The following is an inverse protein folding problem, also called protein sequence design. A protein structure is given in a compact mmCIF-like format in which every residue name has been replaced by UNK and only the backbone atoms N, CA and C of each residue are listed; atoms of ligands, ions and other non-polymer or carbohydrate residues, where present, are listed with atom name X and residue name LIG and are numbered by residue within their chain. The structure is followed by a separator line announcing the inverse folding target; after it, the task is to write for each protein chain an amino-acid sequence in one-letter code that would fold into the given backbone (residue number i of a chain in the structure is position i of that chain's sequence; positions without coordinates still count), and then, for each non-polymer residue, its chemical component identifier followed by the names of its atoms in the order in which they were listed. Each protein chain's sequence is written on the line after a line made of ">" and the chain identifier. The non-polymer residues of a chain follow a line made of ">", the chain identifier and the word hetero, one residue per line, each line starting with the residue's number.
data_IF_980650296487
#
_entry.id   IF_980650296487
#
_cell.length_a   1.000
_cell.length_b   1.000
_cell.length_c   1.000
_cell.angle_alpha   90.00
_cell.angle_beta   90.00
_cell.angle_gamma   90.00
#
_symmetry.space_group_name_H-M   'P 1'
#
loop_
_entity.id
_entity.type
_entity.pdbx_description
1 polymer ?
#
# COMPACT_ATOMS: atom_id res chain seq x y z
N UNK A 1 -16.17 -3.37 31.29
CA UNK A 1 -15.62 -3.68 29.91
C UNK A 1 -17.01 -4.08 29.24
N UNK A 2 -16.78 -3.24 27.64
CA UNK A 2 -17.37 -3.79 26.49
C UNK A 2 -17.04 -4.92 26.68
N UNK A 3 -18.13 -6.33 26.38
CA UNK A 3 -17.61 -7.81 25.99
C UNK A 3 -17.35 -7.82 24.29
N UNK A 4 -16.25 -8.71 24.15
CA UNK A 4 -15.83 -8.33 22.55
C UNK A 4 -16.75 -9.32 21.94
N UNK A 5 -17.77 -8.93 20.82
CA UNK A 5 -18.60 -10.03 20.21
C UNK A 5 -17.44 -11.20 19.77
N UNK A 6 -16.00 -11.38 19.43
CA UNK A 6 -15.23 -12.02 18.52
C UNK A 6 -15.05 -13.45 19.38
N UNK A 7 -14.48 -12.49 20.96
CA UNK A 7 -14.25 -13.68 22.28
C UNK A 7 -15.42 -14.40 22.69
N UNK A 8 -16.82 -13.59 22.58
CA UNK A 8 -18.12 -14.34 23.26
C UNK A 8 -17.88 -15.09 22.03
N UNK A 9 -18.14 -15.62 20.63
CA UNK A 9 -18.94 -16.51 19.75
C UNK A 9 -17.83 -17.26 20.13
N UNK A 10 -16.66 -16.83 19.90
CA UNK A 10 -15.49 -18.29 20.22
C UNK A 10 -15.59 -18.88 21.73
N UNK A 11 -15.87 -18.25 22.82
CA UNK A 11 -16.15 -19.25 23.92
C UNK A 11 -17.52 -19.79 23.66
N UNK A 12 -18.65 -19.36 23.20
CA UNK A 12 -19.71 -20.21 23.04
C UNK A 12 -19.37 -21.50 22.50
N UNK A 13 -18.69 -21.26 20.81
CA UNK A 13 -18.29 -22.10 20.07
C UNK A 13 -17.44 -23.19 21.30
N UNK A 14 -16.40 -22.37 21.80
CA UNK A 14 -15.88 -23.75 22.52
C UNK A 14 -15.93 -24.16 23.08
N UNK A 15 -17.16 -23.85 24.07
CA UNK A 15 -17.94 -24.69 24.91
C UNK A 15 -18.77 -25.93 24.16
N UNK A 16 -19.44 -25.19 23.25
CA UNK A 16 -19.95 -26.45 22.23
C UNK A 16 -19.00 -27.68 21.53
N UNK A 17 -17.91 -27.16 21.11
CA UNK A 17 -16.73 -28.19 20.79
C UNK A 17 -16.65 -29.17 21.90
N UNK A 18 -16.14 -28.46 22.93
CA UNK A 18 -15.89 -29.32 24.45
C UNK A 18 -17.00 -30.35 24.66
N UNK A 19 -18.63 -29.82 24.79
CA UNK A 19 -19.91 -30.78 24.59
C UNK A 19 -19.76 -31.65 23.77
N UNK A 20 -19.23 -31.75 22.28
CA UNK A 20 -19.19 -32.52 21.27
C UNK A 20 -18.54 -33.67 21.27
N UNK A 21 -17.50 -33.23 22.07
CA UNK A 21 -16.17 -34.38 22.29
C UNK A 21 -16.55 -35.14 24.03
N UNK A 22 -17.22 -34.57 24.98
CA UNK A 22 -17.13 -34.75 26.24
C UNK A 22 -18.36 -36.04 26.55
N UNK A 23 -19.54 -35.66 25.58
CA UNK A 23 -20.74 -36.61 25.67
C UNK A 23 -20.65 -37.79 24.92
N UNK A 24 -20.89 -39.11 24.64
CA UNK A 24 -20.80 -39.77 23.79
C UNK A 24 -22.13 -39.67 22.44
N UNK A 25 -22.75 -38.88 22.61
CA UNK A 25 -24.29 -38.52 21.46
C UNK A 25 -24.27 -37.08 21.38
N UNK A 26 -22.95 -36.74 21.99
CA UNK A 26 -22.70 -34.85 21.82
C UNK A 26 -23.14 -34.61 20.61
N UNK A 27 -22.27 -35.15 19.33
CA UNK A 27 -22.15 -34.97 18.00
C UNK A 27 -23.34 -34.86 17.38
N UNK A 28 -23.49 -36.20 17.69
CA UNK A 28 -25.35 -36.77 16.56
C UNK A 28 -26.41 -35.37 17.51
N UNK A 29 -26.41 -35.57 18.41
CA UNK A 29 -27.17 -34.52 19.52
C UNK A 29 -26.97 -33.01 19.02
N UNK A 30 -25.86 -32.57 18.85
CA UNK A 30 -25.76 -31.36 18.72
C UNK A 30 -26.38 -30.78 16.95
N UNK A 31 -25.81 -32.03 15.68
CA UNK A 31 -26.12 -31.76 15.16
C UNK A 31 -27.64 -31.82 14.64
N UNK A 32 -28.32 -32.79 15.23
CA UNK A 32 -29.84 -32.69 15.39
C UNK A 32 -30.47 -31.48 15.65
N UNK A 33 -29.91 -30.89 16.28
CA UNK A 33 -30.52 -29.49 16.78
C UNK A 33 -29.71 -28.21 16.02
N UNK A 34 -28.97 -28.45 15.57
CA UNK A 34 -28.44 -27.20 14.66
C UNK A 34 -27.80 -27.51 13.56
N UNK A 35 -27.76 -28.58 13.07
CA UNK A 35 -27.31 -28.84 11.93
C UNK A 35 -28.30 -28.41 10.56
N UNK A 36 -27.67 -27.75 9.42
CA UNK A 36 -28.56 -27.43 8.52
C UNK A 36 -28.81 -28.30 7.13
N UNK A 37 -30.63 -28.41 6.71
CA UNK A 37 -30.34 -29.08 5.44
C UNK A 37 -31.39 -27.70 4.70
N UNK A 38 -31.39 -28.15 3.11
CA UNK A 38 -32.58 -27.11 2.85
C UNK A 38 -33.39 -27.18 2.39
N UNK A 39 -34.05 -28.10 3.32
CA UNK A 39 -35.36 -27.90 3.73
C UNK A 39 -35.88 -27.50 5.43
N UNK A 40 -34.65 -27.39 5.99
CA UNK A 40 -34.75 -26.83 7.90
C UNK A 40 -34.69 -24.92 7.23
N UNK A 41 -33.77 -24.54 6.45
CA UNK A 41 -33.58 -23.56 6.57
C UNK A 41 -35.00 -22.52 6.51
N UNK A 42 -36.06 -22.84 5.28
CA UNK A 42 -37.18 -21.85 6.33
C UNK A 42 -38.12 -22.40 7.03
N UNK A 43 -38.42 -23.59 7.96
CA UNK A 43 -38.64 -23.89 9.08
C UNK A 43 -38.02 -23.45 10.19
N UNK A 44 -36.49 -23.53 9.90
CA UNK A 44 -35.97 -23.33 11.29
C UNK A 44 -34.59 -22.79 11.06
N UNK A 45 -35.14 -21.35 10.73
CA UNK A 45 -33.87 -20.34 10.55
C UNK A 45 -32.81 -20.37 10.99
N UNK A 46 -33.18 -20.16 12.92
CA UNK A 46 -31.15 -20.15 13.46
C UNK A 46 -30.74 -21.20 13.03
N UNK A 47 -30.80 -22.50 12.67
CA UNK A 47 -29.74 -22.93 12.19
C UNK A 47 -29.05 -22.56 11.01
N UNK A 48 -28.99 -21.87 10.61
CA UNK A 48 -28.56 -20.92 9.71
C UNK A 48 -27.12 -19.97 10.22
N UNK A 49 -27.06 -19.97 11.92
CA UNK A 49 -26.38 -19.65 12.38
C UNK A 49 -25.59 -20.37 13.51
N UNK A 50 -26.39 -21.27 14.14
CA UNK A 50 -26.24 -22.10 15.29
C UNK A 50 -25.04 -23.28 14.48
N UNK A 51 -25.40 -23.79 13.01
CA UNK A 51 -24.71 -24.63 12.52
C UNK A 51 -22.61 -24.46 12.37
N UNK A 52 -23.12 -22.74 12.53
CA UNK A 52 -21.27 -22.36 12.58
C UNK A 52 -20.72 -22.55 13.71
N UNK A 53 -21.64 -22.41 15.20
CA UNK A 53 -20.85 -22.66 16.36
C UNK A 53 -20.26 -24.12 16.41
N UNK A 54 -20.39 -25.29 15.57
CA UNK A 54 -20.48 -26.64 15.73
C UNK A 54 -18.83 -26.94 15.37
N UNK A 55 -18.11 -27.48 15.48
CA UNK A 55 -16.78 -28.00 14.74
C UNK A 55 -16.61 -29.77 14.68
N UNK A 56 -16.12 -29.96 13.74
CA UNK A 56 -15.73 -31.32 12.72
C UNK A 56 -15.07 -31.77 14.26
N UNK A 57 -13.95 -30.99 14.53
CA UNK A 57 -12.74 -31.43 14.80
C UNK A 57 -12.06 -30.72 16.22
N UNK A 58 -11.30 -30.85 16.98
CA UNK A 58 -10.36 -30.01 18.10
C UNK A 58 -9.81 -29.11 16.93
N UNK A 59 -8.81 -29.34 16.24
CA UNK A 59 -8.34 -28.65 15.62
C UNK A 59 -9.14 -28.09 14.31
N UNK A 60 -9.92 -28.57 13.95
CA UNK A 60 -10.75 -27.47 13.30
C UNK A 60 -11.33 -26.35 14.04
N UNK A 61 -11.74 -26.50 15.36
CA UNK A 61 -11.58 -25.30 16.17
C UNK A 61 -10.85 -24.11 16.67
N UNK A 62 -9.78 -24.84 16.81
CA UNK A 62 -8.47 -24.37 16.75
C UNK A 62 -8.25 -23.15 15.79
N UNK A 63 -8.29 -23.72 14.52
CA UNK A 63 -7.68 -22.80 13.27
C UNK A 63 -8.73 -21.82 13.02
N UNK A 64 -9.85 -22.07 13.21
CA UNK A 64 -10.99 -21.15 13.48
C UNK A 64 -10.44 -20.14 14.42
N UNK A 65 -10.25 -20.37 15.51
CA UNK A 65 -10.43 -19.45 17.00
C UNK A 65 -8.96 -18.33 16.20
N UNK A 66 -7.96 -19.33 15.95
CA UNK A 66 -6.99 -18.81 15.41
C UNK A 66 -7.21 -17.34 14.34
N UNK A 67 -7.56 -17.75 13.35
CA UNK A 67 -8.21 -16.69 12.08
C UNK A 67 -8.79 -15.79 12.87
N UNK A 68 -10.44 -16.10 13.50
CA UNK A 68 -10.99 -15.25 14.15
C UNK A 68 -10.65 -14.37 15.26
N UNK A 69 -9.76 -14.80 16.03
CA UNK A 69 -8.64 -13.58 16.82
C UNK A 69 -7.92 -12.37 16.02
N UNK A 70 -7.32 -13.19 15.06
CA UNK A 70 -6.18 -12.60 14.63
C UNK A 70 -7.14 -11.55 13.52
N UNK A 71 -7.82 -11.27 12.97
CA UNK A 71 -8.56 -10.89 11.74
C UNK A 71 -9.83 -10.01 12.63
N UNK A 72 -10.54 -10.21 13.32
CA UNK A 72 -12.19 -10.17 14.22
C UNK A 72 -11.72 -9.25 15.63
N UNK A 73 -10.21 -9.42 16.06
CA UNK A 73 -9.72 -8.40 16.87
C UNK A 73 -9.64 -7.10 16.60
N UNK A 74 -8.53 -7.02 15.31
CA UNK A 74 -8.33 -5.51 14.24
C UNK A 74 -9.70 -4.97 13.91
N UNK A 75 -11.03 -5.61 13.44
CA UNK A 75 -11.99 -5.44 12.88
C UNK A 75 -12.74 -4.52 14.24
N UNK A 76 -12.96 -5.27 15.54
CA UNK A 76 -13.77 -4.94 16.61
C UNK A 76 -12.75 -3.84 17.09
N UNK A 77 -11.47 -3.63 17.33
CA UNK A 77 -11.25 -2.31 17.17
C UNK A 77 -11.18 -1.26 16.73
N UNK A 78 -11.18 -1.53 15.32
CA UNK A 78 -11.38 -0.04 13.99
C UNK A 78 -12.90 -0.35 14.13
N UNK A 79 -13.97 -0.48 14.27
CA UNK A 79 -15.23 -0.13 14.01
C UNK A 79 -16.07 -0.70 15.12
N UNK A 80 -15.72 -1.08 15.90
CA UNK A 80 -16.87 -1.50 17.45
C UNK A 80 -17.21 -2.64 17.30
N UNK A 81 -17.48 -2.87 18.02
CA UNK A 81 -18.53 -3.83 19.02
C UNK A 81 -19.80 -4.01 18.33
N UNK A 82 -20.29 -3.01 17.86
CA UNK A 82 -21.76 -3.25 17.26
C UNK A 82 -21.52 -3.53 16.00
N UNK A 83 -20.49 -2.91 14.93
CA UNK A 83 -19.74 -3.05 13.89
C UNK A 83 -20.10 -4.97 13.68
N UNK A 84 -19.09 -5.43 14.61
CA UNK A 84 -18.62 -6.32 14.86
C UNK A 84 -19.50 -7.62 14.74
N UNK A 85 -20.44 -7.45 15.63
CA UNK A 85 -21.92 -7.69 16.15
C UNK A 85 -22.99 -8.31 14.73
N UNK A 86 -22.91 -6.72 14.10
CA UNK A 86 -23.69 -6.86 12.56
C UNK A 86 -23.09 -7.76 11.82
N UNK A 87 -21.64 -7.71 11.76
CA UNK A 87 -21.15 -8.41 10.54
C UNK A 87 -20.98 -9.42 10.71
N UNK A 88 -20.91 -10.40 11.78
CA UNK A 88 -20.89 -11.76 12.19
C UNK A 88 -22.55 -12.16 11.85
N UNK A 89 -23.53 -11.13 12.54
CA UNK A 89 -24.82 -11.68 12.01
C UNK A 89 -25.50 -11.66 11.01
N UNK A 90 -24.91 -10.86 10.05
CA UNK A 90 -24.53 -10.74 8.65
C UNK A 90 -23.99 -12.15 7.73
N UNK A 91 -22.83 -11.91 7.72
CA UNK A 91 -21.79 -12.77 7.08
C UNK A 91 -21.85 -14.33 6.95
N UNK A 92 -22.22 -14.81 8.63
CA UNK A 92 -22.24 -16.19 8.95
C UNK A 92 -23.78 -17.06 8.55
N UNK A 93 -24.98 -16.29 8.47
CA UNK A 93 -25.85 -17.01 7.93
C UNK A 93 -25.87 -16.83 6.37
N UNK A 94 -25.45 -15.44 5.65
CA UNK A 94 -25.19 -15.85 4.19
C UNK A 94 -24.40 -16.99 3.79
N UNK A 95 -22.84 -16.97 4.57
CA UNK A 95 -22.28 -18.25 3.69
C UNK A 95 -22.87 -19.56 4.23
N UNK A 96 -23.23 -19.61 5.10
CA UNK A 96 -24.24 -21.15 5.42
C UNK A 96 -24.74 -21.31 4.33
N UNK A 97 -25.74 -20.16 4.38
CA UNK A 97 -27.25 -20.07 3.09
C UNK A 97 -26.39 -20.38 2.07
N UNK A 98 -25.23 -20.27 1.48
CA UNK A 98 -24.85 -20.22 0.22
C UNK A 98 -24.63 -21.70 0.13
N UNK A 99 -23.86 -22.65 0.81
CA UNK A 99 -23.23 -23.68 1.34
C UNK A 99 -24.74 -24.48 0.86
N UNK A 100 -25.55 -24.57 1.51
CA UNK A 100 -26.65 -25.46 1.69
C UNK A 100 -27.75 -25.06 0.48
N UNK A 101 -27.01 -24.06 -0.17
CA UNK A 101 -27.95 -24.19 -1.47
C UNK A 101 -26.94 -24.44 -2.47
N UNK A 102 -25.93 -23.96 -2.86
CA UNK A 102 -25.15 -24.51 -3.67
C UNK A 102 -23.27 -25.41 -3.19
N UNK A 103 -23.29 -25.94 -2.26
CA UNK A 103 -22.76 -27.34 -1.72
C UNK A 103 -23.30 -28.27 -0.85
N UNK A 104 -22.51 -28.98 0.26
CA UNK A 104 -22.86 -29.75 0.74
C UNK A 104 -23.03 -29.36 2.29
N UNK A 105 -23.07 -30.33 3.57
CA UNK A 105 -23.43 -30.08 4.46
C UNK A 105 -22.04 -28.79 5.55
N UNK A 106 -22.22 -28.24 6.07
CA UNK A 106 -21.69 -27.16 6.75
C UNK A 106 -21.28 -27.21 8.20
N UNK A 107 -20.29 -26.84 8.57
CA UNK A 107 -20.09 -26.75 10.13
C UNK A 107 -18.90 -25.55 10.43
N UNK A 108 -18.66 -25.07 11.52
CA UNK A 108 -17.77 -24.08 11.93
C UNK A 108 -17.90 -22.60 11.58
N UNK A 109 -17.12 -21.95 12.01
CA UNK A 109 -17.19 -20.21 11.94
C UNK A 109 -16.19 -19.90 10.87
N UNK A 110 -15.85 -20.74 9.89
CA UNK A 110 -14.66 -20.43 8.83
C UNK A 110 -15.37 -19.39 8.02
N UNK A 111 -16.60 -19.28 7.69
CA UNK A 111 -17.72 -18.60 6.64
C UNK A 111 -17.29 -17.55 7.46
N UNK A 112 -17.75 -17.09 8.42
CA UNK A 112 -17.28 -15.61 8.95
C UNK A 112 -15.73 -15.25 8.90
N UNK A 113 -14.81 -16.22 9.52
CA UNK A 113 -13.30 -16.01 9.13
C UNK A 113 -13.04 -15.12 7.86
N UNK A 114 -13.35 -15.93 7.17
CA UNK A 114 -13.13 -15.94 5.51
C UNK A 114 -13.25 -14.61 5.00
N UNK A 115 -14.92 -13.83 5.78
CA UNK A 115 -15.41 -13.06 5.46
C UNK A 115 -14.49 -11.52 5.94
N UNK A 116 -14.09 -11.69 7.57
CA UNK A 116 -13.22 -11.23 7.59
C UNK A 116 -12.07 -11.22 6.97
N UNK A 117 -11.05 -11.75 6.20
CA UNK A 117 -10.15 -12.25 5.53
C UNK A 117 -10.80 -11.16 4.14
N UNK A 118 -12.26 -11.60 3.65
CA UNK A 118 -12.03 -10.37 2.57
C UNK A 118 -12.09 -9.21 2.79
N UNK A 119 -12.61 -8.65 4.01
CA UNK A 119 -13.01 -7.83 4.30
C UNK A 119 -11.36 -6.88 4.34
N UNK A 120 -10.51 -7.63 5.20
CA UNK A 120 -9.12 -7.37 5.45
C UNK A 120 -8.68 -6.92 4.15
N UNK A 121 -8.64 -8.11 2.85
CA UNK A 121 -8.30 -7.67 1.73
C UNK A 121 -8.08 -6.49 1.15
N UNK A 122 -9.40 -5.68 1.38
CA UNK A 122 -9.98 -4.61 0.86
C UNK A 122 -9.61 -3.25 1.58
N UNK A 123 -10.07 -3.10 3.07
CA UNK A 123 -10.03 -2.34 3.65
C UNK A 123 -8.73 -1.91 4.22
N UNK A 124 -7.74 -2.90 4.24
CA UNK A 124 -6.12 -2.86 4.53
C UNK A 124 -5.24 -1.62 3.80
N UNK A 125 -5.98 -1.57 2.47
CA UNK A 125 -5.19 -0.68 1.16
C UNK A 125 -5.80 0.64 1.87
N UNK A 126 -6.70 1.03 1.93
CA UNK A 126 -6.90 2.48 2.79
C UNK A 126 -7.33 3.09 4.37
N UNK A 127 -6.80 1.79 5.18
CA UNK A 127 -6.89 1.67 6.79
C UNK A 127 -5.51 1.37 7.46
N UNK A 128 -4.10 2.60 7.47
CA UNK A 128 -3.30 2.04 7.74
C UNK A 128 -3.53 1.59 9.31
N UNK A 129 -4.82 1.41 10.15
CA UNK A 129 -4.38 0.97 11.67
C UNK A 129 -4.92 -0.29 11.19
N UNK A 130 -5.59 -1.28 10.16
CA UNK A 130 -6.01 -2.21 9.83
C UNK A 130 -4.71 -2.55 9.06
N UNK A 131 -4.32 -1.78 8.67
CA UNK A 131 -2.19 -2.73 7.56
C UNK A 131 -1.72 -2.54 8.72
N UNK A 132 -1.44 -1.99 9.76
CA UNK A 132 -0.22 -2.35 10.87
C UNK A 132 -0.85 -3.43 11.68
N UNK A 133 -1.75 -3.77 12.46
CA UNK A 133 -2.94 -4.57 12.74
C UNK A 133 -2.77 -6.03 12.26
N UNK A 134 -3.07 -6.24 11.00
CA UNK A 134 -2.71 -7.44 10.67
C UNK A 134 -1.41 -7.01 8.83
N UNK A 135 -0.81 -8.52 9.25
CA UNK A 135 0.23 -7.81 8.73
C UNK A 135 0.44 -8.87 7.27
N UNK A 136 1.30 -8.10 6.25
CA UNK A 136 1.11 -9.18 4.51
C UNK A 136 1.24 -10.97 4.78
N UNK A 137 1.76 -11.13 5.61
CA UNK A 137 2.66 -12.43 5.81
C UNK A 137 1.15 -12.89 6.58
N UNK A 138 0.61 -12.43 7.09
CA UNK A 138 -0.96 -12.92 7.71
C UNK A 138 -1.68 -12.91 6.97
N UNK A 139 -2.01 -12.26 5.91
CA UNK A 139 -2.52 -12.22 4.69
C UNK A 139 -2.71 -13.23 3.20
N UNK A 140 -1.20 -13.49 3.41
CA UNK A 140 -0.55 -14.35 2.24
C UNK A 140 -0.90 -15.71 3.17
N UNK A 141 -0.87 -15.49 4.12
CA UNK A 141 -1.05 -17.33 4.57
C UNK A 141 -2.44 -17.34 4.67
N UNK A 142 -3.84 -16.76 5.43
CA UNK A 142 -5.05 -17.12 4.89
C UNK A 142 -5.34 -16.95 2.73
N UNK A 143 -4.55 -16.20 2.45
CA UNK A 143 -5.29 -16.63 0.58
C UNK A 143 -4.01 -18.25 0.59
N UNK A 144 -3.10 -18.79 0.72
CA UNK A 144 -2.97 -19.73 1.35
C UNK A 144 -3.55 -20.93 1.42
N UNK A 145 -3.90 -20.88 2.38
CA UNK A 145 -4.61 -21.46 3.07
C UNK A 145 -6.37 -21.99 2.67
N UNK A 146 -6.74 -20.64 1.69
CA UNK A 146 -8.04 -20.79 1.08
C UNK A 146 -7.33 -21.57 -0.04
N UNK A 147 -6.28 -21.15 -0.77
CA UNK A 147 -6.14 -22.08 -2.22
C UNK A 147 -6.07 -23.80 -1.55
N UNK A 148 -5.31 -23.75 -0.59
CA UNK A 148 -5.12 -25.11 -0.11
C UNK A 148 -5.84 -25.99 0.20
N UNK A 149 -7.65 -25.49 0.42
CA UNK A 149 -8.54 -26.15 1.12
C UNK A 149 -9.45 -26.33 -0.49
N UNK A 150 -9.22 -25.73 -1.80
CA UNK A 150 -9.73 -26.40 -3.17
C UNK A 150 -8.86 -27.89 -3.37
N UNK A 151 -7.48 -27.57 -3.13
CA UNK A 151 -6.38 -28.55 -3.56
C UNK A 151 -7.50 -29.72 -2.55
N UNK A 152 -7.02 -29.43 -1.22
CA UNK A 152 -7.47 -30.61 -0.23
C UNK A 152 -8.42 -31.23 -0.15
N UNK A 153 -10.03 -30.63 -0.81
CA UNK A 153 -11.00 -30.81 -0.96
C UNK A 153 -11.21 -32.27 -1.86
N UNK A 154 -10.85 -31.79 -3.23
CA UNK A 154 -10.19 -32.44 -4.44
C UNK A 154 -9.61 -33.65 -4.34
N UNK A 155 -8.38 -33.68 -3.66
CA UNK A 155 -7.69 -34.92 -3.35
C UNK A 155 -8.54 -35.92 -2.09
N UNK A 156 -9.47 -35.18 -1.44
CA UNK A 156 -10.24 -36.13 -0.52
C UNK A 156 -9.94 -36.40 0.40
N UNK A 157 -9.01 -34.88 0.67
CA UNK A 157 -8.24 -35.38 2.30
C UNK A 157 -8.55 -34.79 3.25
N UNK A 158 -9.28 -33.52 3.57
CA UNK A 158 -10.19 -32.78 4.38
C UNK A 158 -11.88 -32.60 3.74
N UNK A 159 -12.79 -32.57 4.51
CA UNK A 159 -14.06 -31.79 4.02
C UNK A 159 -14.04 -30.55 4.49
N UNK A 160 -13.46 -29.96 3.17
CA UNK A 160 -13.56 -28.47 3.80
C UNK A 160 -14.47 -27.87 2.33
N UNK A 161 -15.17 -26.78 3.10
CA UNK A 161 -16.66 -26.28 2.88
C UNK A 161 -15.95 -24.73 2.31
N UNK A 162 -15.33 -25.08 1.25
CA UNK A 162 -14.98 -23.96 0.23
C UNK A 162 -16.33 -22.69 -0.49
N UNK A 163 -17.43 -23.47 -0.21
CA UNK A 163 -18.40 -22.76 -0.50
C UNK A 163 -18.91 -21.71 0.21
N UNK A 164 -18.72 -21.96 1.73
CA UNK A 164 -19.26 -20.90 2.66
C UNK A 164 -17.83 -19.84 2.85
N UNK A 165 -16.39 -20.66 2.72
CA UNK A 165 -15.37 -19.34 2.70
C UNK A 165 -14.87 -18.82 1.39
N UNK A 166 -15.75 -19.24 0.43
CA UNK A 166 -15.81 -18.07 -0.91
C UNK A 166 -16.92 -17.66 -0.99
N UNK A 167 -17.91 -17.77 -0.55
CA UNK A 167 -19.47 -16.77 -0.04
C UNK A 167 -19.15 -15.51 0.89
N UNK A 168 -18.63 -16.00 2.00
CA UNK A 168 -17.63 -15.07 3.08
C UNK A 168 -17.04 -14.55 2.83
N UNK A 169 -15.49 -14.78 2.16
CA UNK A 169 -14.88 -13.66 1.41
C UNK A 169 -15.10 -12.96 0.50
N UNK A 170 -15.87 -13.35 -0.47
CA UNK A 170 -16.53 -12.56 -1.36
C UNK A 170 -17.82 -11.02 -0.91
N UNK A 171 -18.37 -11.91 0.48
CA UNK A 171 -19.38 -10.60 1.13
C UNK A 171 -18.79 -9.59 1.53
N UNK A 172 -17.34 -9.69 2.17
CA UNK A 172 -17.18 -9.30 3.09
C UNK A 172 -15.99 -8.09 2.40
N UNK A 173 -15.29 -8.44 1.07
CA UNK A 173 -14.72 -8.53 0.20
C UNK A 173 -15.66 -6.73 -0.10
N UNK A 174 -16.74 -7.61 -1.15
CA UNK A 174 -17.95 -6.46 -1.09
C UNK A 174 -18.31 -5.35 -0.19
N UNK A 175 -18.11 -5.94 0.94
CA UNK A 175 -18.97 -5.00 2.17
C UNK A 175 -17.62 -4.20 2.23
N UNK A 176 -16.46 -4.62 2.24
CA UNK A 176 -15.20 -3.36 2.54
C UNK A 176 -15.26 -2.42 1.49
N UNK A 177 -15.56 -2.72 0.45
CA UNK A 177 -15.27 -2.05 -1.19
C UNK A 177 -16.30 -1.01 -1.22
N UNK A 178 -17.84 -1.54 -0.55
CA UNK A 178 -18.78 -0.50 -0.53
C UNK A 178 -18.53 0.64 0.60
N UNK A 179 -18.42 0.10 1.43
CA UNK A 179 -17.38 1.63 2.73
C UNK A 179 -16.93 2.26 2.30
N UNK A 180 -15.07 1.63 2.04
CA UNK A 180 -14.06 2.63 0.98
C UNK A 180 -14.18 3.14 -0.70
N UNK A 181 -15.71 3.27 -1.20
CA UNK A 181 -16.05 3.49 -2.02
C UNK A 181 -14.94 4.35 -2.59
N UNK A 182 -15.46 5.66 -2.22
CA UNK A 182 -14.13 7.17 -1.75
C UNK A 182 -13.29 7.11 -2.26
N UNK A 183 -12.59 6.24 -1.43
CA UNK A 183 -11.19 6.11 -1.24
C UNK A 183 -10.51 5.28 -2.72
N UNK A 184 -11.36 4.44 -2.90
CA UNK A 184 -11.35 3.76 -3.91
C UNK A 184 -11.50 4.17 -5.23
N UNK A 185 -12.50 4.99 -5.22
CA UNK A 185 -13.00 5.99 -6.52
C UNK A 185 -11.74 7.00 -6.78
N UNK A 186 -11.24 7.96 -5.60
CA UNK A 186 -9.84 8.35 -5.55
C UNK A 186 -8.46 7.72 -5.90
N UNK A 187 -7.97 6.61 -5.75
CA UNK A 187 -6.96 5.61 -5.97
C UNK A 187 -6.71 6.02 -7.87
N UNK A 188 -8.64 5.26 -8.15
CA UNK A 188 -8.10 5.00 -9.37
C UNK A 188 -8.16 6.45 -10.39
N UNK A 189 -8.94 7.08 -9.90
CA UNK A 189 -8.40 8.58 -10.34
C UNK A 189 -7.02 9.14 -10.65
N UNK A 190 -6.43 9.51 -9.24
CA UNK A 190 -4.57 9.61 -9.64
C UNK A 190 -3.93 8.32 -10.45
N UNK A 191 -4.29 6.93 -10.46
CA UNK A 191 -4.04 6.71 -11.07
C UNK A 191 -4.19 6.96 -12.64
N UNK A 192 -5.33 7.19 -12.88
CA UNK A 192 -5.59 7.68 -14.19
C UNK A 192 -4.78 9.02 -14.53
N UNK A 193 -4.44 9.90 -13.64
CA UNK A 193 -3.96 11.08 -13.45
C UNK A 193 -2.33 11.27 -13.87
N UNK A 194 -1.81 10.20 -13.16
CA UNK A 194 0.10 9.55 -13.23
C UNK A 194 -0.01 9.25 -15.02
N UNK A 195 -1.00 8.06 -15.27
CA UNK A 195 -0.74 7.94 -16.13
C UNK A 195 -0.67 8.90 -17.48
N UNK A 196 -1.52 9.41 -17.45
CA UNK A 196 -2.30 11.03 -18.34
C UNK A 196 -0.68 11.63 -18.12
N UNK A 197 -0.53 12.22 -16.82
CA UNK A 197 1.31 12.73 -16.73
C UNK A 197 2.30 12.09 -17.46
N UNK A 198 2.89 10.64 -17.43
CA UNK A 198 3.60 9.91 -17.92
C UNK A 198 3.59 10.32 -19.30
N UNK A 199 2.43 9.77 -20.10
CA UNK A 199 2.25 9.74 -21.15
C UNK A 199 2.72 11.57 -22.39
N UNK A 200 2.33 12.33 -21.36
CA UNK A 200 2.57 14.36 -21.38
C UNK A 200 4.01 13.98 -21.49
N UNK A 201 4.82 13.29 -20.67
CA UNK A 201 6.17 13.70 -20.83
C UNK A 201 7.01 12.59 -21.33
N UNK A 202 6.58 11.75 -21.43
CA UNK A 202 6.77 11.48 -22.88
C UNK A 202 7.00 11.28 -24.03
N UNK A 203 5.79 12.35 -24.42
CA UNK A 203 5.62 12.75 -25.80
C UNK A 203 6.25 14.19 -26.00
N UNK A 204 7.10 14.73 -24.61
CA UNK A 204 7.73 16.08 -24.87
C UNK A 204 9.08 15.66 -25.14
N UNK A 205 9.51 13.88 -24.77
CA UNK A 205 10.99 13.56 -24.84
C UNK A 205 11.17 13.33 -26.56
N UNK A 206 10.52 13.15 -27.16
CA UNK A 206 10.33 12.63 -28.48
C UNK A 206 10.43 13.37 -30.19
N UNK A 207 9.50 14.51 -29.50
CA UNK A 207 9.36 15.97 -30.48
C UNK A 207 10.87 16.97 -30.26
N UNK A 208 11.53 16.99 -31.46
CA UNK A 208 12.53 17.80 -31.58
C UNK A 208 12.42 19.28 -31.76
N UNK A 209 12.55 20.19 -30.68
CA UNK A 209 11.99 21.81 -30.42
C UNK A 209 12.17 22.38 -31.57
N UNK A 210 10.50 22.94 -31.53
CA UNK A 210 9.76 23.59 -33.28
C UNK A 210 11.07 24.81 -32.96
N UNK A 211 11.21 25.40 -34.43
CA UNK A 211 11.68 26.38 -34.72
C UNK A 211 11.40 27.99 -34.07
N UNK A 212 10.34 28.29 -33.70
CA UNK A 212 10.19 29.15 -33.04
C UNK A 212 10.72 29.03 -31.24
N UNK A 213 10.66 27.89 -30.84
CA UNK A 213 10.90 27.24 -29.27
C UNK A 213 12.55 27.74 -29.89
N UNK A 214 13.42 27.18 -30.92
CA UNK A 214 14.61 27.49 -30.79
C UNK A 214 14.99 28.91 -30.83
N UNK A 215 14.35 29.46 -31.70
CA UNK A 215 14.62 31.11 -32.23
C UNK A 215 14.02 32.07 -31.21
N UNK A 216 13.07 31.61 -29.37
CA UNK A 216 13.01 32.02 -28.56
C UNK A 216 14.74 31.65 -27.64
N UNK A 217 14.72 30.84 -27.29
CA UNK A 217 16.06 30.64 -27.24
C UNK A 217 16.90 30.76 -26.94
N UNK A 218 17.46 30.94 -28.37
CA UNK A 218 18.39 32.20 -29.00
C UNK A 218 18.25 33.07 -28.80
N UNK A 219 16.79 34.14 -28.66
CA UNK A 219 17.22 35.16 -27.71
C UNK A 219 17.32 35.46 -26.16
N UNK A 220 16.57 34.33 -25.61
CA UNK A 220 16.95 34.55 -24.21
C UNK A 220 18.83 34.19 -24.07
N UNK A 221 19.17 33.39 -24.52
CA UNK A 221 20.73 33.56 -24.52
C UNK A 221 21.41 34.42 -24.75
N UNK A 222 21.01 34.96 -25.91
CA UNK A 222 21.92 36.28 -26.33
C UNK A 222 21.37 37.86 -25.41
N UNK A 223 20.90 37.26 -24.61
CA UNK A 223 20.54 38.22 -23.30
C UNK A 223 21.37 37.93 -22.43
N UNK A 224 21.64 36.94 -22.07
CA UNK A 224 22.48 36.45 -21.20
C UNK A 224 24.10 37.28 -21.63
N UNK A 225 24.27 36.95 -22.56
CA UNK A 225 25.42 37.27 -23.33
C UNK A 225 26.23 38.79 -23.02
N UNK A 226 25.84 39.49 -22.74
CA UNK A 226 26.29 41.07 -22.09
C UNK A 226 26.28 40.81 -20.73
N UNK A 227 25.97 40.07 -20.19
CA UNK A 227 26.38 40.16 -18.42
C UNK A 227 27.51 39.12 -18.49
N UNK A 228 28.04 38.34 -19.13
CA UNK A 228 29.38 37.61 -19.61
C UNK A 228 30.60 38.57 -19.78
N UNK A 229 29.86 39.23 -20.76
CA UNK A 229 30.72 40.34 -21.32
C UNK A 229 31.24 41.38 -20.50
N UNK A 230 30.11 42.17 -19.57
CA UNK A 230 30.90 42.96 -19.01
C UNK A 230 30.66 42.83 -17.63
N UNK A 231 31.70 42.92 -16.99
CA UNK A 231 32.39 42.53 -15.19
C UNK A 231 31.41 43.61 -14.42
N UNK A 232 31.06 44.92 -15.27
CA UNK A 232 30.53 45.75 -13.81
C UNK A 232 28.72 45.26 -13.84
N UNK A 233 28.23 44.55 -15.15
CA UNK A 233 27.02 44.12 -14.91
C UNK A 233 26.86 42.82 -14.19
N UNK A 234 27.42 42.18 -14.24
CA UNK A 234 28.05 40.63 -13.31
C UNK A 234 27.37 41.08 -12.13
N UNK A 235 28.41 41.99 -11.45
CA UNK A 235 28.47 42.31 -10.11
C UNK A 235 26.94 42.94 -9.48
N UNK A 236 26.36 43.24 -10.10
CA UNK A 236 25.00 43.93 -10.29
C UNK A 236 23.76 42.99 -10.27
N UNK A 237 23.99 42.18 -11.02
CA UNK A 237 23.16 41.52 -10.82
C UNK A 237 22.88 40.32 -9.83
N UNK A 238 21.66 39.92 -9.43
CA UNK A 238 21.39 39.21 -8.08
C UNK A 238 21.91 38.12 -8.87
N UNK A 239 22.23 37.16 -7.30
CA UNK A 239 22.69 36.05 -7.70
C UNK A 239 21.87 34.69 -7.29
N UNK A 240 20.63 34.70 -6.96
CA UNK A 240 19.10 34.35 -7.51
C UNK A 240 19.30 34.31 -8.73
N UNK A 241 19.07 35.43 -9.80
CA UNK A 241 18.74 35.42 -11.21
C UNK A 241 20.57 34.27 -11.56
N UNK A 242 21.94 34.54 -11.12
CA UNK A 242 21.98 33.45 -11.90
C UNK A 242 22.19 31.96 -11.62
N UNK A 243 21.26 31.41 -10.39
CA UNK A 243 20.99 30.35 -9.98
C UNK A 243 19.59 29.62 -11.19
N UNK A 244 18.98 30.76 -10.87
CA UNK A 244 17.78 30.58 -12.32
C UNK A 244 18.17 30.34 -13.34
N UNK A 245 19.07 30.97 -14.27
CA UNK A 245 19.73 30.65 -15.36
C UNK A 245 20.16 29.53 -15.66
N UNK A 246 20.85 29.26 -14.44
CA UNK A 246 22.00 28.31 -14.62
C UNK A 246 20.88 26.67 -15.11
N UNK A 247 19.81 26.84 -13.86
CA UNK A 247 18.36 25.78 -14.18
C UNK A 247 18.13 25.30 -15.73
N UNK A 248 17.93 26.64 -15.74
CA UNK A 248 17.59 26.96 -17.49
C UNK A 248 18.34 26.43 -18.77
N UNK A 249 19.54 26.51 -18.21
CA UNK A 249 20.88 26.20 -19.23
C UNK A 249 21.07 24.24 -18.93
N UNK A 250 21.14 23.88 -17.92
CA UNK A 250 20.85 22.43 -17.86
C UNK A 250 19.40 21.85 -17.99
N UNK A 251 18.37 22.35 -18.02
CA UNK A 251 17.59 21.40 -18.37
C UNK A 251 17.33 22.00 -20.36
N UNK A 252 18.45 22.79 -20.88
CA UNK A 252 18.34 22.72 -22.08
C UNK A 252 19.39 22.05 -22.58
N UNK A 253 20.28 21.62 -21.82
CA UNK A 253 21.55 20.24 -22.39
C UNK A 253 22.98 21.54 -22.69
N UNK A 254 22.77 22.60 -22.19
CA UNK A 254 24.01 23.89 -22.66
C UNK A 254 24.89 23.63 -20.64
N UNK A 255 25.11 22.49 -21.23
CA UNK A 255 26.06 22.35 -19.66
C UNK A 255 27.26 22.94 -19.51
N UNK A 256 27.92 23.90 -20.69
CA UNK A 256 28.97 24.31 -20.65
C UNK A 256 28.62 25.97 -19.92
N UNK A 257 27.46 26.39 -20.71
CA UNK A 257 27.06 27.84 -20.21
C UNK A 257 26.06 27.65 -18.66
N UNK A 258 25.79 26.70 -18.47
CA UNK A 258 25.68 26.13 -16.67
C UNK A 258 26.78 26.71 -15.86
N UNK A 259 27.90 25.96 -16.22
CA UNK A 259 28.87 25.81 -15.13
C UNK A 259 29.59 27.05 -15.11
N UNK A 260 29.23 28.34 -15.96
CA UNK A 260 29.87 29.61 -16.17
C UNK A 260 28.98 30.73 -15.66
N UNK A 261 27.41 30.04 -15.61
CA UNK A 261 26.90 30.95 -14.41
C UNK A 261 26.89 30.49 -13.27
N UNK A 262 26.97 29.12 -12.95
CA UNK A 262 27.05 28.62 -11.62
C UNK A 262 28.44 29.16 -11.15
N UNK A 263 29.59 29.23 -11.35
CA UNK A 263 30.95 29.63 -11.29
C UNK A 263 30.99 31.65 -10.60
N UNK A 264 30.35 32.26 -11.75
CA UNK A 264 30.26 33.48 -11.02
C UNK A 264 29.09 33.62 -10.27
N UNK A 265 28.46 32.55 -9.95
CA UNK A 265 26.70 32.64 -8.60
C UNK A 265 27.31 32.09 -7.28
N UNK A 266 28.67 31.25 -7.71
CA UNK A 266 29.84 31.06 -6.15
C UNK A 266 30.16 32.29 -5.97
N UNK A 267 30.94 32.83 -7.08
CA UNK A 267 31.47 34.03 -6.97
C UNK A 267 31.28 35.10 -6.02
N UNK A 268 30.46 35.28 -6.42
CA UNK A 268 28.88 36.42 -5.64
C UNK A 268 28.57 36.32 -4.80
N UNK A 269 28.02 35.29 -4.73
CA UNK A 269 26.91 34.42 -3.37
C UNK A 269 27.78 34.37 -2.43
N UNK A 270 26.63 34.81 -1.17
CA UNK A 270 26.71 34.66 0.02
C UNK A 270 27.52 33.07 0.24
N UNK A 271 28.33 33.22 1.38
CA UNK A 271 28.88 31.63 2.24
C UNK A 271 27.33 30.60 2.36
N UNK A 272 26.24 30.72 2.72
CA UNK A 272 25.36 30.36 3.20
C UNK A 272 25.09 29.26 1.99
N UNK A 273 25.06 29.95 0.65
CA UNK A 273 24.66 29.24 -0.44
C UNK A 273 25.42 28.48 -0.87
N UNK A 274 26.89 28.43 -0.91
CA UNK A 274 28.36 28.35 -1.60
C UNK A 274 28.68 27.07 -1.64
N UNK A 275 28.01 26.06 -0.23
CA UNK A 275 28.13 24.99 -0.73
C UNK A 275 27.30 23.90 -1.39
N UNK A 276 25.83 24.01 -1.86
CA UNK A 276 25.45 23.56 -2.26
C UNK A 276 25.36 23.91 -4.27
N UNK A 277 25.71 25.11 -4.43
CA UNK A 277 26.17 25.75 -5.45
C UNK A 277 27.77 24.82 -6.30
N UNK A 278 28.77 24.61 -5.27
CA UNK A 278 29.84 24.16 -5.54
C UNK A 278 29.67 22.52 -5.77
N UNK A 279 28.49 21.67 -4.84
CA UNK A 279 28.07 20.37 -5.59
C UNK A 279 27.44 20.28 -6.47
N UNK A 280 26.38 21.54 -7.03
CA UNK A 280 26.24 21.42 -8.42
C UNK A 280 27.19 21.36 -9.02
N UNK A 281 28.19 22.55 -9.41
CA UNK A 281 29.19 22.49 -10.44
C UNK A 281 30.26 21.59 -10.58
N UNK A 282 30.44 20.63 -9.68
CA UNK A 282 31.00 19.35 -9.43
C UNK A 282 30.69 18.49 -10.23
N UNK A 283 29.08 18.33 -10.01
CA UNK A 283 28.26 17.23 -10.60
C UNK A 283 28.24 17.59 -12.09
N UNK A 284 27.80 18.61 -12.75
CA UNK A 284 28.20 19.13 -13.94
C UNK A 284 29.43 19.24 -14.56
N UNK A 285 30.63 19.49 -14.09
CA UNK A 285 31.83 18.92 -14.70
C UNK A 285 31.83 17.48 -14.66
N UNK A 286 31.62 16.98 -13.76
CA UNK A 286 32.00 15.27 -13.80
C UNK A 286 30.85 14.45 -14.69
N UNK A 287 29.57 15.66 -15.58
CA UNK A 287 28.96 14.65 -16.58
C UNK A 287 29.44 15.22 -17.80
N UNK A 288 30.22 16.47 -17.80
CA UNK A 288 30.92 16.95 -19.12
C UNK A 288 32.15 16.61 -19.26
N UNK A 289 32.46 15.65 -18.42
CA UNK A 289 34.07 14.25 -18.26
C UNK A 289 35.24 14.81 -18.07
N UNK A 290 35.11 16.13 -17.16
CA UNK A 290 36.02 16.65 -16.56
C UNK A 290 36.08 16.73 -14.90
N UNK A 291 36.31 15.58 -15.13
CA UNK A 291 36.70 14.80 -13.80
C UNK A 291 37.86 15.57 -12.65
N UNK A 292 38.67 16.09 -13.23
CA UNK A 292 39.76 16.92 -12.35
C UNK A 292 39.01 18.22 -11.40
N UNK A 293 38.56 18.61 -12.58
CA UNK A 293 37.77 20.22 -11.99
C UNK A 293 36.63 19.69 -11.20
N UNK A 294 35.65 18.63 -10.65
CA UNK A 294 34.73 18.25 -10.95
C UNK A 294 35.20 17.82 -9.22
N UNK A 295 36.37 17.11 -9.22
CA UNK A 295 36.76 17.31 -7.72
C UNK A 295 37.92 18.35 -6.80
N UNK A 296 38.00 19.28 -7.78
CA UNK A 296 38.91 20.19 -7.48
C UNK A 296 37.55 21.36 -6.50
N UNK A 297 36.24 21.49 -7.61
CA UNK A 297 35.30 22.29 -7.04
C UNK A 297 34.74 21.65 -5.83
N UNK A 298 34.39 20.12 -5.92
CA UNK A 298 34.17 19.20 -4.19
C UNK A 298 34.85 19.74 -3.02
N UNK A 299 36.15 20.04 -3.34
CA UNK A 299 37.38 19.86 -2.15
C UNK A 299 36.72 21.28 -1.47
N UNK A 300 36.39 22.05 -1.84
CA UNK A 300 35.88 23.01 -1.68
C UNK A 300 34.86 23.87 -0.76
N UNK A 301 33.87 22.60 -1.22
CA UNK A 301 33.17 22.35 -0.10
C UNK A 301 33.17 22.38 1.05
N UNK A 302 32.15 22.93 2.16
CA UNK A 302 32.52 22.77 3.56
C UNK A 302 31.76 22.08 4.37
N UNK A 303 31.82 21.05 4.04
CA UNK A 303 31.00 19.98 4.77
C UNK A 303 30.55 20.22 6.44
N UNK A 304 30.73 21.00 7.32
CA UNK A 304 30.74 21.40 8.59
C UNK A 304 29.40 22.26 8.42
N UNK A 305 29.17 23.02 7.51
CA UNK A 305 27.96 23.50 7.06
C UNK A 305 26.81 23.21 6.20
N UNK A 306 27.25 21.76 5.46
CA UNK A 306 26.25 20.92 5.02
C UNK A 306 24.90 20.55 5.83
N UNK A 307 23.36 20.19 5.79
CA UNK A 307 22.47 19.80 6.36
C UNK A 307 22.37 18.35 6.34
N UNK A 308 22.25 17.30 6.80
CA UNK A 308 22.20 15.50 6.83
C UNK A 308 21.94 15.42 5.88
N UNK A 309 20.75 15.39 4.95
CA UNK A 309 20.48 15.46 3.74
C UNK A 309 21.24 15.87 2.46
N UNK A 310 22.19 17.17 2.99
CA UNK A 310 23.01 17.74 1.97
C UNK A 310 24.56 16.93 1.78
N UNK A 311 24.44 16.63 3.34
CA UNK A 311 25.98 15.04 3.48
C UNK A 311 25.86 14.16 2.77
N UNK A 312 24.54 13.37 2.35
CA UNK A 312 24.63 12.25 1.97
C UNK A 312 24.79 12.17 0.26
N UNK A 313 24.54 13.66 -0.03
CA UNK A 313 24.77 13.85 -1.93
C UNK A 313 26.02 14.25 -1.75
N UNK A 314 26.91 14.88 -1.05
CA UNK A 314 28.18 15.30 -1.17
C UNK A 314 28.69 13.77 -0.76
N UNK A 315 28.57 13.28 0.27
CA UNK A 315 29.42 11.30 -0.39
C UNK A 315 29.29 11.15 -1.39
N UNK A 316 27.88 10.76 -2.03
CA UNK A 316 28.04 10.15 -3.43
C UNK A 316 28.25 10.95 -4.36
N UNK A 317 28.17 12.48 -4.51
CA UNK A 317 29.41 12.89 -5.39
C UNK A 317 30.69 12.96 -5.29
N UNK A 318 31.40 12.28 -3.61
CA UNK A 318 32.28 11.97 -4.04
C UNK A 318 33.03 10.74 -4.42
N UNK A 319 32.24 9.36 -4.21
CA UNK A 319 32.20 8.19 -4.29
C UNK A 319 32.16 8.24 -5.71
N UNK A 320 31.47 9.13 -6.58
CA UNK A 320 31.62 8.94 -7.66
C UNK A 320 32.76 10.11 -8.66
N UNK A 321 33.30 10.69 -8.18
CA UNK A 321 34.18 11.40 -8.70
C UNK A 321 35.95 10.86 -8.13
N UNK A 322 36.16 9.71 -7.19
CA UNK A 322 37.03 9.00 -7.32
C UNK A 322 37.32 7.77 -7.75
#
# INVERSE_FOLDING_TARGET
>A
MKTSPTHAILMISGLATLWQFADPKGAIGLLAIHGVSRELIFTQPWRLMTTALLHGGILHFVFNALWAVRLGVPFESRYGNRASLIFLLLVTPFSVLCTVMFGNATIGLSGWGFGLGGWMLVARRYDQRLQHSVSDESMGTLVVWFALGFVLSWLRVLPIDNVAHTAGGSIGALSALWTYRSEWKRSRSMSKRRRAWKSAMNSHQEAAPDAISVGLRDRDLESLQPAFENPELAKHTPVEMWDEWTEELVANGDEKNAQRTLSVAITLGSSSGRPMRLMRLSNLQYRSGETSAALDSLTQVNAAQLRPDERELYDALRERSS
#
